data_IF_973861552319
#
_entry.id   IF_973861552319
#
_cell.length_a   1.000
_cell.length_b   1.000
_cell.length_c   1.000
_cell.angle_alpha   90.00
_cell.angle_beta   90.00
_cell.angle_gamma   90.00
#
_symmetry.space_group_name_H-M   'P 1'
#
loop_
_entity.id
_entity.type
_entity.pdbx_description
1 polymer ?
#
# COMPACT_ATOMS: atom_id res chain seq x y z
N UNK A 1 14.36 -13.39 -11.55
CA UNK A 1 13.16 -12.68 -10.51
C UNK A 1 14.11 -11.52 -10.04
N UNK A 2 13.74 -10.53 -10.22
CA UNK A 2 13.84 -9.43 -9.44
C UNK A 2 12.61 -9.25 -8.15
N UNK A 3 13.08 -8.93 -7.36
CA UNK A 3 13.04 -8.91 -5.51
C UNK A 3 12.31 -7.49 -5.72
N UNK A 4 11.18 -6.68 -6.52
CA UNK A 4 10.68 -5.75 -6.28
C UNK A 4 9.88 -5.77 -5.34
N UNK A 5 11.18 -4.56 -3.73
CA UNK A 5 9.68 -4.74 -3.17
C UNK A 5 9.58 -3.18 -2.59
N UNK A 6 8.31 -2.97 -2.40
CA UNK A 6 7.87 -1.83 -1.86
C UNK A 6 7.80 -1.25 -0.67
N UNK A 7 8.61 -2.11 0.04
CA UNK A 7 9.13 -1.37 1.74
C UNK A 7 9.83 0.06 1.42
N UNK A 8 9.15 0.70 2.51
CA UNK A 8 10.04 1.65 2.78
C UNK A 8 9.36 2.90 1.82
N UNK A 9 9.01 2.54 0.55
CA UNK A 9 7.94 3.79 -0.73
C UNK A 9 6.91 4.64 0.06
N UNK A 10 6.92 5.42 -0.61
CA UNK A 10 5.39 6.44 -0.63
C UNK A 10 4.48 5.75 -1.89
N UNK A 11 3.51 5.22 -1.42
CA UNK A 11 2.00 4.83 -2.51
C UNK A 11 0.91 5.98 -2.72
N UNK A 12 0.39 5.90 -3.43
CA UNK A 12 -0.93 5.99 -3.63
C UNK A 12 -1.98 5.40 -4.21
N UNK A 13 -3.02 5.05 -4.09
CA UNK A 13 -3.84 4.09 -4.69
C UNK A 13 -4.52 5.07 -5.40
N UNK A 14 -4.53 4.81 -7.28
CA UNK A 14 -5.11 5.54 -8.04
C UNK A 14 -6.08 4.64 -8.19
N UNK A 15 -6.34 3.69 -8.31
CA UNK A 15 -7.21 2.36 -9.16
C UNK A 15 -7.60 1.11 -8.08
N UNK A 16 -8.73 1.22 -7.69
CA UNK A 16 -9.18 -0.45 -6.82
C UNK A 16 -10.54 -0.92 -7.50
N UNK A 17 -10.39 -1.83 -7.40
CA UNK A 17 -11.90 -2.56 -7.23
C UNK A 17 -12.90 -1.77 -5.99
N UNK A 18 -12.52 -1.69 -4.91
CA UNK A 18 -12.69 -1.32 -4.04
C UNK A 18 -12.61 0.17 -3.80
N UNK A 19 -13.87 1.20 -4.03
CA UNK A 19 -13.76 2.41 -4.64
C UNK A 19 -13.26 3.24 -2.84
N UNK A 20 -13.42 2.43 -1.97
CA UNK A 20 -13.28 3.48 -0.99
C UNK A 20 -11.62 3.03 -0.54
N UNK A 21 -10.52 2.90 -1.22
CA UNK A 21 -9.21 2.48 -1.06
C UNK A 21 -8.67 3.43 -2.41
N UNK A 22 -9.32 4.08 -3.25
CA UNK A 22 -8.49 5.15 -3.82
C UNK A 22 -8.65 6.23 -2.82
N UNK A 23 -7.21 7.01 -3.17
CA UNK A 23 -6.89 7.80 -2.71
C UNK A 23 -6.23 7.74 -0.83
N UNK A 24 -5.92 6.17 -1.13
CA UNK A 24 -5.41 5.81 0.02
C UNK A 24 -3.38 6.02 0.04
N UNK A 25 -2.56 7.27 0.85
CA UNK A 25 -1.64 7.33 0.73
C UNK A 25 -1.04 6.59 1.94
N UNK A 26 0.35 6.99 1.86
CA UNK A 26 1.02 5.96 2.98
C UNK A 26 2.10 5.49 2.55
N UNK A 27 3.16 5.31 3.30
CA UNK A 27 4.57 4.53 3.27
C UNK A 27 3.86 2.86 3.57
N UNK A 28 4.48 2.10 3.13
CA UNK A 28 4.64 0.56 2.76
C UNK A 28 5.36 0.37 3.89
N UNK A 29 5.16 -0.55 5.32
CA UNK A 29 5.55 -1.08 5.95
C UNK A 29 5.77 -2.75 6.49
N UNK A 30 4.79 -3.14 5.57
CA UNK A 30 5.06 -4.49 4.83
C UNK A 30 4.74 -4.93 3.58
N UNK A 31 5.35 -5.69 3.06
CA UNK A 31 5.29 -6.25 1.46
C UNK A 31 5.05 -7.54 1.47
N UNK A 32 4.19 -8.11 0.99
CA UNK A 32 3.73 -10.05 0.44
C UNK A 32 3.55 -10.42 -0.34
N UNK A 33 3.10 -11.14 -1.13
CA UNK A 33 2.78 -11.57 -2.43
C UNK A 33 1.69 -11.08 -2.47
N UNK A 34 0.71 -10.69 -2.11
CA UNK A 34 -0.46 -10.31 -2.81
C UNK A 34 -1.38 -9.14 -2.11
N UNK A 35 -0.53 -9.12 -0.90
CA UNK A 35 -1.03 -7.48 -0.37
C UNK A 35 0.23 -6.55 0.33
N UNK A 36 0.01 -5.72 0.31
CA UNK A 36 1.34 -4.10 0.82
C UNK A 36 0.20 -3.83 2.74
N UNK A 37 0.63 -3.62 3.20
CA UNK A 37 0.47 -3.05 4.84
C UNK A 37 0.88 -1.19 4.52
N UNK A 38 -0.01 -0.21 4.73
CA UNK A 38 0.31 1.04 4.18
C UNK A 38 0.05 1.73 5.49
N UNK A 39 1.28 1.96 6.42
CA UNK A 39 0.80 3.52 7.25
C UNK A 39 0.95 4.75 6.67
N UNK A 40 -0.64 4.84 7.08
CA UNK A 40 -1.47 6.54 6.62
C UNK A 40 -1.28 7.39 7.59
N UNK A 41 -1.62 8.52 7.91
CA UNK A 41 -1.70 9.52 8.77
C UNK A 41 -2.98 9.45 9.77
N UNK A 42 -4.21 8.15 9.43
CA UNK A 42 -5.36 7.66 10.07
C UNK A 42 -4.91 6.13 10.62
N UNK A 43 -3.70 5.77 10.48
CA UNK A 43 -3.82 4.21 11.47
C UNK A 43 -3.06 3.35 9.65
N UNK A 44 -2.80 2.15 10.27
CA UNK A 44 -2.06 0.99 9.30
C UNK A 44 -3.42 0.39 8.25
N UNK A 45 -3.48 0.26 6.79
CA UNK A 45 -4.01 -0.22 6.09
C UNK A 45 -3.54 -1.70 5.42
N UNK A 46 -4.32 -2.34 4.99
CA UNK A 46 -4.46 -3.67 4.14
C UNK A 46 -4.64 -3.21 2.75
N UNK A 47 -3.96 -3.54 1.67
CA UNK A 47 -4.40 -3.28 0.55
C UNK A 47 -3.76 -4.28 -0.17
#
# INVERSE_FOLDING_TARGET
MNLITLLGKQVEVKQSSNRYEVGIKGIVIEDTKNTIKVKTENGVKVL
#
